data_IF_262834227682
#
_entry.id   IF_262834227682
#
_cell.length_a   1.000
_cell.length_b   1.000
_cell.length_c   1.000
_cell.angle_alpha   90.00
_cell.angle_beta   90.00
_cell.angle_gamma   90.00
#
_symmetry.space_group_name_H-M   'P 1'
#
loop_
_entity.id
_entity.type
_entity.pdbx_description
1 polymer ?
#
# COMPACT_ATOMS: atom_id res chain seq x y z
N UNK A 1 2.39 -8.77 15.82
CA UNK A 1 3.15 -9.32 14.41
C UNK A 1 2.20 -7.40 13.94
N UNK A 2 3.46 -6.78 13.20
CA UNK A 2 3.98 -5.35 12.74
C UNK A 2 2.62 -5.65 11.63
N UNK A 3 1.98 -4.77 11.20
CA UNK A 3 1.01 -4.77 10.05
C UNK A 3 1.81 -3.34 9.60
N UNK A 4 1.42 -3.64 7.68
CA UNK A 4 2.23 -2.33 6.95
C UNK A 4 0.66 -2.83 6.15
N UNK A 5 -0.06 -1.13 5.76
CA UNK A 5 -1.08 -1.21 4.65
C UNK A 5 -0.57 -1.06 3.21
N UNK A 6 -1.16 -1.98 2.78
CA UNK A 6 -0.90 -1.65 1.38
C UNK A 6 -0.34 0.00 0.52
N UNK A 7 -1.55 0.97 1.06
CA UNK A 7 -1.68 2.25 0.75
C UNK A 7 -0.29 2.80 1.05
N UNK A 8 0.20 2.46 2.34
CA UNK A 8 1.60 2.84 3.11
C UNK A 8 2.85 2.32 2.09
N UNK A 9 2.76 1.28 1.80
CA UNK A 9 3.72 0.37 1.40
C UNK A 9 4.15 0.40 -0.43
N UNK A 10 3.12 1.05 -0.85
CA UNK A 10 3.46 0.94 -2.17
C UNK A 10 3.82 1.99 -3.18
N UNK A 11 4.05 3.30 -2.43
CA UNK A 11 4.63 4.32 -3.07
C UNK A 11 6.57 3.92 -2.79
N UNK A 12 6.77 3.06 -1.54
CA UNK A 12 8.08 2.66 -1.33
C UNK A 12 8.52 1.28 -2.13
N UNK A 13 7.45 0.30 -2.73
CA UNK A 13 7.91 -0.58 -3.31
C UNK A 13 7.95 -0.22 -4.69
N UNK A 14 7.19 0.88 -5.25
CA UNK A 14 6.95 1.15 -6.52
C UNK A 14 8.42 1.87 -6.99
N UNK A 15 9.19 2.20 -6.42
CA UNK A 15 11.01 2.54 -6.44
C UNK A 15 11.75 1.56 -7.62
N UNK A 16 12.36 1.91 -8.81
CA UNK A 16 12.95 1.17 -9.71
C UNK A 16 13.39 0.42 -8.95
N UNK A 17 13.84 -0.71 -9.22
CA UNK A 17 14.38 -2.02 -8.76
C UNK A 17 13.61 -2.85 -7.38
N UNK A 18 12.47 -2.45 -7.26
CA UNK A 18 11.28 -2.88 -7.46
C UNK A 18 11.88 -4.60 -5.56
N UNK A 19 11.27 -5.80 -6.13
CA UNK A 19 11.30 -7.04 -5.15
C UNK A 19 13.34 -7.26 -4.60
N UNK A 20 13.93 -6.99 -5.55
CA UNK A 20 15.51 -7.10 -5.40
C UNK A 20 16.17 -6.04 -4.27
N UNK A 21 15.31 -5.34 -3.61
CA UNK A 21 15.97 -4.26 -3.00
C UNK A 21 15.51 -4.34 -1.46
N UNK A 22 16.66 -4.81 -0.32
CA UNK A 22 16.63 -4.50 0.69
C UNK A 22 15.70 -3.80 1.36
N UNK A 23 14.67 -4.15 1.96
CA UNK A 23 14.00 -3.38 3.52
C UNK A 23 14.83 -3.62 4.48
N UNK A 24 14.69 -2.48 5.07
CA UNK A 24 14.86 -2.16 6.33
C UNK A 24 13.61 -1.87 7.20
N UNK A 25 13.60 -2.78 8.04
CA UNK A 25 12.18 -2.69 9.28
C UNK A 25 13.39 -1.91 10.41
N UNK A 26 12.73 -0.69 11.41
CA UNK A 26 12.90 0.07 11.93
C UNK A 26 12.06 0.55 12.84
N UNK A 27 12.84 0.41 14.51
CA UNK A 27 11.98 1.38 15.40
C UNK A 27 13.10 1.96 15.95
N UNK A 28 12.15 3.13 15.75
CA UNK A 28 12.83 4.75 16.90
C UNK A 28 11.84 5.32 16.84
N UNK A 29 12.01 6.46 16.41
CA UNK A 29 10.18 6.81 16.99
C UNK A 29 9.15 6.23 15.81
N UNK A 30 8.75 5.12 16.27
CA UNK A 30 7.66 4.43 16.07
C UNK A 30 8.02 3.43 15.27
N UNK A 31 7.70 2.62 14.07
CA UNK A 31 7.51 1.56 13.54
C UNK A 31 7.54 1.82 12.24
N UNK A 32 8.42 2.05 11.62
CA UNK A 32 8.36 1.78 9.71
C UNK A 32 9.22 0.90 8.86
N UNK A 33 8.77 0.58 7.96
CA UNK A 33 10.03 0.19 6.65
C UNK A 33 10.21 1.41 6.06
N UNK A 34 11.94 1.50 5.63
CA UNK A 34 12.36 2.34 4.44
C UNK A 34 13.55 1.47 3.49
N UNK A 35 13.10 2.13 2.34
CA UNK A 35 14.11 1.67 1.08
C UNK A 35 14.68 2.71 1.12
N UNK A 36 16.19 2.15 0.56
CA UNK A 36 17.45 3.34 0.51
C UNK A 36 16.52 4.04 -1.23
N UNK A 37 16.78 5.37 -1.17
CA UNK A 37 16.23 6.08 -2.53
C UNK A 37 17.15 6.80 -3.24
N UNK A 38 18.04 5.64 -4.46
CA UNK A 38 18.44 6.00 -5.22
C UNK A 38 18.43 8.24 -5.91
N UNK A 39 17.17 8.58 -5.88
CA UNK A 39 17.44 9.83 -6.10
C UNK A 39 17.32 11.20 -5.34
N UNK A 40 17.38 10.64 -4.21
CA UNK A 40 17.39 11.83 -2.89
C UNK A 40 18.35 10.87 -2.08
N UNK A 41 19.55 11.25 -1.79
CA UNK A 41 20.47 10.35 -1.20
C UNK A 41 20.05 11.10 0.65
N UNK A 42 19.41 10.51 1.37
CA UNK A 42 19.22 11.28 2.45
C UNK A 42 17.59 11.45 2.95
N UNK A 43 16.38 11.67 1.90
CA UNK A 43 15.35 11.50 1.89
C UNK A 43 15.01 10.10 1.66
N UNK A 44 14.39 9.25 3.04
CA UNK A 44 14.29 7.66 3.05
C UNK A 44 12.90 7.65 2.49
N UNK A 45 12.76 6.72 1.67
CA UNK A 45 11.17 6.80 1.63
C UNK A 45 10.66 6.12 2.88
N UNK A 46 9.75 5.80 3.77
CA UNK A 46 9.22 5.36 4.81
C UNK A 46 7.99 4.62 4.92
N UNK A 47 7.37 3.85 4.90
CA UNK A 47 6.14 2.86 5.01
C UNK A 47 6.09 2.88 6.70
N UNK A 48 4.78 3.23 7.46
CA UNK A 48 4.37 3.29 8.79
C UNK A 48 4.03 2.03 9.20
N UNK A 49 3.95 1.50 10.00
CA UNK A 49 2.97 0.41 10.75
C UNK A 49 1.86 0.85 11.18
N UNK A 50 0.92 0.18 10.70
CA UNK A 50 -0.49 0.66 11.24
C UNK A 50 -0.43 0.66 12.61
N UNK A 51 -0.92 2.31 13.32
CA UNK A 51 -0.89 2.45 14.86
C UNK A 51 0.58 2.89 15.32
N UNK A 52 1.44 3.18 14.74
CA UNK A 52 2.91 3.04 15.16
C UNK A 52 3.56 4.71 14.34
N UNK A 53 2.63 5.63 13.96
CA UNK A 53 3.17 6.71 12.97
C UNK A 53 3.01 7.50 14.30
N UNK A 54 3.94 8.53 14.75
CA UNK A 54 3.98 9.77 15.62
C UNK A 54 3.10 10.95 14.67
N UNK A 55 2.70 10.90 13.98
CA UNK A 55 2.53 11.98 12.99
C UNK A 55 0.83 11.99 13.38
N UNK A 56 0.35 10.69 13.14
CA UNK A 56 -1.00 10.19 12.93
C UNK A 56 -1.81 9.68 13.81
N UNK A 57 -0.98 8.93 14.75
CA UNK A 57 -1.49 7.91 15.62
C UNK A 57 -1.31 8.27 17.18
N UNK A 58 -2.55 8.37 18.32
CA UNK A 58 -1.91 8.78 19.44
C UNK A 58 -1.28 8.36 20.71
N UNK A 59 -1.61 6.81 20.43
CA UNK A 59 -0.81 6.15 21.31
C UNK A 59 0.25 5.71 20.15
N UNK A 60 0.77 5.69 19.73
CA UNK A 60 1.82 5.01 18.54
C UNK A 60 3.09 4.53 19.21
N UNK A 61 3.42 5.10 20.71
CA UNK A 61 4.79 4.94 21.47
C UNK A 61 4.71 3.50 22.31
N UNK A 62 3.19 3.64 22.51
CA UNK A 62 2.55 2.20 23.71
C UNK A 62 2.66 1.26 22.68
N UNK A 63 1.89 1.52 21.62
CA UNK A 63 1.76 0.09 20.43
C UNK A 63 3.34 -0.29 20.05
N UNK A 64 4.23 0.73 19.41
CA UNK A 64 5.45 0.73 19.15
C UNK A 64 6.02 -0.17 20.16
N UNK A 65 5.92 0.02 21.65
CA UNK A 65 6.52 -0.87 22.27
C UNK A 65 6.39 -2.11 22.70
N UNK A 66 4.88 -2.50 22.57
CA UNK A 66 4.42 -3.45 22.65
C UNK A 66 4.67 -5.31 21.27
N UNK A 67 5.08 -4.19 20.34
CA UNK A 67 5.67 -4.80 19.08
C UNK A 67 7.05 -5.24 19.15
N UNK A 68 7.46 -4.63 19.45
CA UNK A 68 9.15 -4.54 19.04
C UNK A 68 9.47 -3.78 20.47
N UNK A 69 10.09 -4.40 21.62
CA UNK A 69 10.46 -3.91 23.30
C UNK A 69 11.80 -3.78 23.45
N UNK A 70 12.40 -3.77 22.41
CA UNK A 70 13.85 -3.00 22.38
C UNK A 70 13.67 -1.73 22.22
N UNK A 71 14.13 -0.57 22.69
CA UNK A 71 13.83 1.15 22.62
C UNK A 71 14.62 1.55 21.21
N UNK A 72 15.72 0.90 20.67
CA UNK A 72 16.17 0.88 18.94
C UNK A 72 16.45 -0.48 18.09
N UNK A 73 15.70 -0.62 17.23
CA UNK A 73 15.67 -1.71 16.47
C UNK A 73 15.84 -1.49 14.86
N UNK A 74 16.76 -2.41 14.52
CA UNK A 74 16.83 -2.18 12.86
C UNK A 74 17.23 -3.62 11.94
N UNK A 75 16.45 -4.00 11.19
CA UNK A 75 16.85 -5.67 10.58
C UNK A 75 16.88 -5.29 8.91
N UNK A 76 17.62 -5.45 8.34
CA UNK A 76 17.21 -5.64 6.95
C UNK A 76 17.02 -7.20 6.44
N UNK A 77 16.03 -6.63 5.77
CA UNK A 77 15.22 -8.17 4.72
C UNK A 77 14.95 -8.12 3.26
N UNK A 78 14.60 -9.12 2.95
CA UNK A 78 14.57 -9.29 1.94
C UNK A 78 13.36 -9.75 1.39
N UNK A 79 12.43 -8.95 0.59
CA UNK A 79 11.11 -9.42 0.11
C UNK A 79 10.81 -10.39 -1.21
N UNK A 80 10.01 -11.23 -0.80
CA UNK A 80 9.60 -12.59 -2.05
C UNK A 80 9.04 -11.89 -3.01
N UNK A 81 9.45 -12.06 -4.37
CA UNK A 81 8.21 -11.39 -5.50
C UNK A 81 7.25 -11.93 -5.63
N UNK A 82 6.57 -13.00 -4.73
CA UNK A 82 5.30 -13.11 -4.67
C UNK A 82 4.37 -12.59 -3.69
N UNK A 83 5.00 -12.12 -2.81
CA UNK A 83 4.85 -11.23 -1.37
C UNK A 83 4.46 -9.49 -1.78
N UNK A 84 5.85 -8.99 -2.86
CA UNK A 84 5.62 -8.01 -3.52
C UNK A 84 4.18 -7.60 -4.70
N UNK A 85 4.17 -8.85 -5.63
CA UNK A 85 2.82 -8.48 -6.52
C UNK A 85 1.81 -8.69 -5.31
N UNK A 86 1.70 -9.31 -4.63
CA UNK A 86 0.75 -9.31 -3.73
C UNK A 86 0.13 -8.13 -3.15
N UNK A 87 1.15 -6.95 -2.69
CA UNK A 87 1.11 -6.03 -2.33
C UNK A 87 1.24 -4.77 -3.23
N UNK A 88 1.65 -4.57 -4.54
CA UNK A 88 1.59 -3.81 -5.45
C UNK A 88 0.32 -4.29 -6.13
N UNK A 89 -0.19 -5.29 -6.44
CA UNK A 89 -1.23 -5.81 -7.61
C UNK A 89 -2.49 -6.22 -7.31
N UNK A 90 -1.75 -7.06 -6.05
CA UNK A 90 -3.31 -7.59 -4.94
C UNK A 90 -3.86 -6.41 -3.90
N UNK A 91 -3.06 -5.92 -3.44
CA UNK A 91 -3.40 -4.42 -2.23
C UNK A 91 -3.26 -5.17 -1.19
N UNK A 92 -2.78 -6.14 -0.93
CA UNK A 92 -2.52 -7.25 0.32
C UNK A 92 -1.80 -6.24 1.42
N UNK A 93 -1.74 -6.75 2.47
CA UNK A 93 -1.36 -5.95 3.67
C UNK A 93 -0.29 -6.96 3.92
N UNK A 94 1.10 -6.22 4.29
CA UNK A 94 2.35 -7.03 4.77
C UNK A 94 2.45 -7.20 6.20
N UNK A 95 2.32 -8.82 6.67
CA UNK A 95 2.68 -8.28 8.20
C UNK A 95 4.23 -8.80 7.98
N UNK A 96 4.70 -8.29 9.24
CA UNK A 96 6.29 -9.00 10.06
C UNK A 96 6.23 -9.42 11.22
N UNK A 97 7.16 -10.62 11.31
CA UNK A 97 7.04 -10.88 12.78
C UNK A 97 8.44 -10.44 13.08
N UNK A 98 9.17 -10.08 14.28
CA UNK A 98 10.42 -10.44 14.86
C UNK A 98 10.16 -11.42 15.52
N UNK A 99 11.03 -12.85 14.93
CA UNK A 99 11.06 -14.09 15.52
C UNK A 99 12.68 -14.38 16.02
N UNK A 100 13.23 -14.47 17.14
CA UNK A 100 13.86 -14.86 17.96
C UNK A 100 14.65 -16.23 17.06
N UNK A 101 15.54 -16.39 16.47
CA UNK A 101 15.73 -18.09 16.19
C UNK A 101 15.79 -19.03 17.03
N UNK A 102 16.00 -20.42 16.78
CA UNK A 102 15.42 -21.23 17.92
C UNK A 102 17.05 -21.56 18.24
N UNK A 103 17.95 -21.47 17.43
CA UNK A 103 19.68 -21.81 17.32
C UNK A 103 20.73 -20.62 17.49
N UNK A 104 20.99 -19.72 18.57
CA UNK A 104 21.58 -18.75 17.97
C UNK A 104 21.19 -17.32 18.28
N UNK A 105 21.79 -16.69 18.33
CA UNK A 105 21.35 -15.00 18.92
C UNK A 105 20.68 -14.03 17.26
N UNK A 106 20.80 -14.65 16.49
CA UNK A 106 20.43 -14.09 15.01
C UNK A 106 18.90 -13.86 14.90
N UNK A 107 18.56 -12.74 15.23
CA UNK A 107 16.69 -12.46 14.99
C UNK A 107 16.45 -13.14 13.59
N UNK A 108 15.32 -13.22 13.07
CA UNK A 108 14.74 -13.01 11.35
C UNK A 108 13.64 -12.24 11.84
N UNK A 109 13.17 -11.86 10.70
CA UNK A 109 11.49 -11.66 10.21
C UNK A 109 10.70 -12.28 9.78
N UNK A 110 9.94 -12.78 10.05
CA UNK A 110 8.86 -13.60 9.40
C UNK A 110 8.07 -12.43 8.85
N UNK A 111 7.95 -13.01 6.94
CA UNK A 111 7.02 -12.11 6.64
C UNK A 111 5.86 -12.70 5.63
N UNK A 112 4.54 -12.33 5.65
CA UNK A 112 3.29 -12.71 5.07
C UNK A 112 2.69 -12.00 4.69
N UNK A 113 1.65 -11.91 3.27
CA UNK A 113 0.46 -11.19 2.78
C UNK A 113 -0.50 -11.89 3.01
N UNK A 114 -1.59 -10.75 3.88
CA UNK A 114 -2.84 -11.12 3.32
C UNK A 114 -4.15 -10.16 2.85
N UNK A 115 -5.12 -10.35 2.42
CA UNK A 115 -5.87 -9.32 1.91
C UNK A 115 -6.43 -8.34 2.90
N UNK A 116 -6.12 -7.15 2.37
CA UNK A 116 -6.40 -5.82 2.89
C UNK A 116 -7.66 -6.13 4.25
N UNK A 117 -7.27 -5.62 5.35
CA UNK A 117 -8.58 -5.47 6.64
C UNK A 117 -9.64 -4.53 5.99
N UNK A 118 -11.08 -5.23 6.09
CA UNK A 118 -12.10 -4.21 5.43
C UNK A 118 -12.30 -3.56 6.56
N UNK A 119 -12.18 -1.78 6.04
CA UNK A 119 -12.91 -0.51 6.81
C UNK A 119 -14.49 -0.64 6.68
N UNK A 120 -15.73 -0.67 7.72
CA UNK A 120 -16.70 -0.45 7.65
C UNK A 120 -17.29 1.03 7.21
N UNK A 121 -18.09 1.31 6.09
CA UNK A 121 -18.39 2.74 6.02
C UNK A 121 -19.94 2.94 6.07
N UNK A 122 -21.02 3.95 5.62
CA UNK A 122 -22.10 3.45 5.83
C UNK A 122 -22.43 3.45 4.26
N UNK A 123 -23.97 3.19 4.14
CA UNK A 123 -23.99 3.15 2.48
C UNK A 123 -23.80 4.28 1.52
N UNK A 124 -24.71 5.12 1.80
CA UNK A 124 -24.15 6.61 1.36
C UNK A 124 -22.45 6.79 0.93
N UNK A 125 -21.82 6.74 1.59
CA UNK A 125 -20.30 6.94 1.80
C UNK A 125 -19.76 5.78 0.82
N UNK A 126 -19.99 4.55 1.33
CA UNK A 126 -20.06 3.07 0.33
C UNK A 126 -19.84 3.48 -1.20
N UNK A 127 -21.53 4.48 -1.82
CA UNK A 127 -21.92 4.59 -3.01
C UNK A 127 -21.35 5.77 -3.49
N UNK A 128 -20.69 6.61 -2.87
CA UNK A 128 -20.17 8.19 -3.23
C UNK A 128 -18.53 7.51 -3.37
N UNK A 129 -17.67 6.72 -3.14
CA UNK A 129 -16.67 5.99 -3.13
C UNK A 129 -16.81 5.38 -4.37
N UNK A 130 -17.96 4.20 -4.65
CA UNK A 130 -18.19 3.78 -5.97
C UNK A 130 -17.67 4.90 -6.81
N UNK A 131 -19.02 6.04 -7.40
CA UNK A 131 -18.73 6.96 -8.06
C UNK A 131 -17.47 7.50 -8.32
N UNK A 132 -17.00 7.94 -7.12
CA UNK A 132 -15.34 8.64 -7.24
C UNK A 132 -14.46 7.54 -8.48
N UNK A 133 -14.60 5.95 -8.01
CA UNK A 133 -13.90 5.07 -8.74
C UNK A 133 -14.39 5.27 -10.38
N UNK A 134 -15.64 5.18 -10.24
CA UNK A 134 -16.12 5.56 -12.11
C UNK A 134 -15.88 7.30 -12.53
N UNK A 135 -15.43 8.12 -11.89
CA UNK A 135 -15.45 8.99 -12.71
C UNK A 135 -13.79 8.97 -12.93
N UNK A 136 -12.83 8.14 -11.93
CA UNK A 136 -11.76 8.37 -12.34
C UNK A 136 -11.37 7.19 -13.72
N UNK A 137 -11.93 6.81 -14.30
CA UNK A 137 -11.97 5.37 -15.12
C UNK A 137 -12.66 6.00 -16.47
N UNK A 138 -13.80 6.69 -16.59
CA UNK A 138 -15.22 7.50 -17.36
C UNK A 138 -14.99 8.81 -17.59
N UNK A 139 -14.29 9.94 -16.72
CA UNK A 139 -14.06 10.98 -17.15
C UNK A 139 -13.16 11.78 -16.87
N UNK A 140 -12.49 11.53 -16.13
CA UNK A 140 -10.61 12.22 -16.16
C UNK A 140 -9.56 11.34 -16.60
N UNK A 141 -9.42 9.68 -16.91
CA UNK A 141 -9.17 9.68 -18.11
C UNK A 141 -9.05 9.57 -19.28
N UNK A 142 -10.05 9.99 -19.85
CA UNK A 142 -10.78 10.37 -21.19
C UNK A 142 -10.23 11.88 -21.27
N UNK A 143 -9.95 12.98 -19.83
CA UNK A 143 -9.65 14.19 -20.10
C UNK A 143 -8.35 14.25 -20.53
N UNK A 144 -7.31 13.63 -20.46
CA UNK A 144 -6.11 13.69 -20.59
C UNK A 144 -5.71 13.71 -22.10
N UNK A 145 -5.17 15.01 -22.48
CA UNK A 145 -4.49 14.27 -23.58
C UNK A 145 -3.21 14.33 -24.16
N UNK A 146 -2.10 14.65 -23.20
CA UNK A 146 -0.96 14.62 -23.01
C UNK A 146 -0.25 13.28 -22.55
N UNK A 147 0.99 13.00 -22.42
CA UNK A 147 1.31 11.57 -21.40
C UNK A 147 2.04 12.31 -20.12
N UNK A 148 1.89 13.64 -20.14
CA UNK A 148 2.36 13.92 -18.20
C UNK A 148 0.74 14.03 -17.69
N UNK A 149 -0.25 14.58 -18.33
CA UNK A 149 -1.74 14.14 -17.62
C UNK A 149 -1.94 12.92 -17.44
N UNK A 150 -1.68 12.07 -18.31
CA UNK A 150 -1.88 10.49 -18.25
C UNK A 150 -0.97 9.61 -16.99
N UNK A 151 0.24 10.45 -16.81
CA UNK A 151 1.10 9.79 -16.08
C UNK A 151 0.51 10.77 -14.52
N UNK A 152 0.00 11.88 -14.50
CA UNK A 152 0.03 12.28 -13.27
C UNK A 152 -1.84 11.47 -12.83
N UNK A 153 -2.77 11.23 -13.66
CA UNK A 153 -3.95 10.45 -13.54
C UNK A 153 -3.93 9.40 -12.93
N UNK A 154 -2.88 8.85 -13.58
CA UNK A 154 -2.33 7.11 -12.62
C UNK A 154 -2.25 7.27 -11.87
N UNK A 155 -1.33 7.90 -11.23
CA UNK A 155 -0.40 8.29 -9.99
C UNK A 155 -1.82 8.93 -8.69
N UNK A 156 -2.82 9.56 -9.60
CA UNK A 156 -3.96 9.77 -8.64
C UNK A 156 -4.52 8.79 -8.83
N UNK A 157 -4.86 7.60 -9.71
CA UNK A 157 -6.29 6.45 -9.79
C UNK A 157 -5.59 6.10 -8.85
N UNK A 158 -4.45 5.37 -8.59
CA UNK A 158 -3.30 4.49 -7.48
C UNK A 158 -3.76 4.78 -6.14
N UNK A 159 -3.51 6.11 -6.57
CA UNK A 159 -4.15 6.17 -4.78
C UNK A 159 -5.39 6.72 -4.21
N UNK A 160 -6.61 6.88 -5.26
CA UNK A 160 -8.29 6.83 -4.97
C UNK A 160 -7.87 5.05 -4.83
N UNK A 161 -7.48 4.42 -5.41
CA UNK A 161 -7.62 3.00 -5.36
C UNK A 161 -7.32 2.40 -4.31
N UNK A 162 -5.74 2.79 -3.42
CA UNK A 162 -5.44 2.68 -2.31
C UNK A 162 -6.60 2.84 -1.23
N UNK A 163 -6.93 3.82 -1.28
CA UNK A 163 -7.93 4.53 -0.18
C UNK A 163 -9.17 4.01 -0.51
N UNK A 164 -9.78 3.14 -1.35
CA UNK A 164 -11.02 2.47 -1.06
C UNK A 164 -11.11 0.96 -1.69
N UNK A 165 -10.13 0.25 -1.78
CA UNK A 165 -9.79 -1.08 -2.18
C UNK A 165 -10.27 -1.84 -0.87
N UNK A 166 -10.19 -1.03 0.74
CA UNK A 166 -10.05 -1.45 2.04
C UNK A 166 -11.55 -1.37 2.51
N UNK A 167 -12.85 -0.54 1.29
CA UNK A 167 -13.91 0.05 1.98
C UNK A 167 -14.92 -1.19 2.01
N UNK A 168 -15.70 -1.48 2.75
CA UNK A 168 -16.69 -2.41 2.25
C UNK A 168 -18.17 -1.93 3.87
N UNK A 169 -19.06 -2.35 3.20
CA UNK A 169 -20.43 -1.64 3.97
C UNK A 169 -21.53 -2.67 4.20
N UNK A 170 -21.56 -3.50 5.29
CA UNK A 170 -22.28 -4.55 6.35
C UNK A 170 -24.18 -4.00 5.68
N UNK A 171 -24.37 -3.08 5.38
CA UNK A 171 -25.80 -2.75 4.47
C UNK A 171 -25.74 -2.51 3.26
N UNK A 172 -24.51 -2.74 2.07
CA UNK A 172 -24.81 -2.68 1.05
C UNK A 172 -25.52 -3.83 0.15
N UNK A 173 -26.78 -3.75 -0.79
CA UNK A 173 -27.05 -4.70 -1.42
C UNK A 173 -26.03 -5.00 -2.73
N UNK A 174 -26.46 -6.81 -2.72
CA UNK A 174 -25.73 -7.20 -4.06
C UNK A 174 -25.42 -6.54 -4.98
N UNK A 175 -26.06 -6.35 -5.68
CA UNK A 175 -25.86 -4.96 -6.44
C UNK A 175 -24.56 -3.50 -6.41
N UNK A 176 -24.51 -3.46 -5.39
CA UNK A 176 -23.88 -2.34 -4.80
C UNK A 176 -22.29 -2.80 -4.92
N UNK A 177 -22.16 -3.96 -4.49
CA UNK A 177 -21.01 -4.88 -4.43
C UNK A 177 -20.52 -4.92 -5.92
N UNK A 178 -21.09 -5.43 -6.86
CA UNK A 178 -21.12 -5.95 -8.14
C UNK A 178 -20.70 -4.59 -8.49
N UNK A 179 -21.25 -2.90 -8.77
CA UNK A 179 -20.99 -1.94 -8.61
C UNK A 179 -19.51 -1.51 -8.11
N UNK A 180 -19.08 -1.73 -6.79
CA UNK A 180 -17.74 -1.89 -6.44
C UNK A 180 -16.56 -2.51 -7.31
N UNK A 181 -16.88 -3.95 -7.67
CA UNK A 181 -16.05 -4.39 -8.04
C UNK A 181 -15.76 -4.04 -9.89
N UNK A 182 -16.85 -3.92 -10.08
CA UNK A 182 -17.06 -3.35 -11.64
C UNK A 182 -15.86 -1.91 -11.95
N UNK A 183 -15.79 -1.18 -10.76
CA UNK A 183 -15.32 0.43 -10.86
C UNK A 183 -14.18 0.05 -10.38
N UNK A 184 -13.76 -0.83 -9.79
CA UNK A 184 -12.14 -1.21 -9.32
C UNK A 184 -11.62 -1.48 -10.65
N UNK A 185 -12.28 -2.83 -11.03
CA UNK A 185 -11.57 -3.22 -12.66
C UNK A 185 -11.39 -2.59 -13.55
N UNK A 186 -12.73 -1.51 -13.06
CA UNK A 186 -12.58 -0.52 -14.51
C UNK A 186 -11.34 -0.10 -14.61
N UNK A 187 -11.08 0.88 -13.21
CA UNK A 187 -9.78 1.57 -12.45
C UNK A 187 -8.68 1.13 -13.02
N UNK A 188 -8.65 -0.30 -12.92
CA UNK A 188 -7.20 -1.30 -12.97
C UNK A 188 -7.24 -1.71 -14.08
N UNK A 189 -8.38 -1.39 -15.29
CA UNK A 189 -7.55 -1.67 -16.80
C UNK A 189 -7.31 -0.09 -17.29
N UNK A 190 -7.51 0.84 -16.82
CA UNK A 190 -7.27 1.82 -17.44
C UNK A 190 -6.00 2.12 -16.58
N UNK A 191 -5.64 1.78 -15.37
CA UNK A 191 -4.44 2.09 -14.49
C UNK A 191 -3.30 1.50 -15.65
N UNK A 192 -3.38 -0.01 -16.17
CA UNK A 192 -2.81 -1.23 -16.67
C UNK A 192 -2.43 -0.54 -18.11
N UNK A 193 -3.65 0.35 -18.56
CA UNK A 193 -3.34 0.76 -20.23
C UNK A 193 -2.33 2.07 -20.39
N UNK A 194 -1.79 2.45 -19.22
CA UNK A 194 -0.94 3.98 -19.21
C UNK A 194 0.25 3.19 -18.68
N UNK A 195 1.09 3.50 -19.49
CA UNK A 195 2.76 3.01 -19.00
C UNK A 195 3.74 4.03 -17.44
N UNK A 196 4.36 3.89 -17.80
CA UNK A 196 4.90 4.04 -16.12
C UNK A 196 5.70 5.47 -16.77
N UNK A 197 5.68 5.99 -18.11
CA UNK A 197 6.23 7.44 -18.42
C UNK A 197 4.70 7.76 -19.36
N UNK A 198 3.79 7.29 -18.68
CA UNK A 198 2.54 7.90 -18.92
C UNK A 198 1.74 7.74 -20.59
N UNK A 199 2.67 6.71 -21.51
CA UNK A 199 2.26 6.51 -23.21
C UNK A 199 1.22 5.59 -22.79
N UNK A 200 0.42 5.07 -23.53
CA UNK A 200 -0.69 4.61 -23.91
C UNK A 200 -0.33 2.99 -24.33
N UNK A 201 -0.44 1.70 -23.51
CA UNK A 201 0.00 1.05 -24.43
C UNK A 201 -1.34 0.68 -25.55
N UNK A 202 -0.75 0.64 -26.86
CA UNK A 202 -1.10 0.64 -28.07
C UNK A 202 -1.31 -1.34 -28.09
N UNK A 203 -2.31 -1.90 -28.47
CA UNK A 203 -2.54 -3.28 -29.27
C UNK A 203 -2.82 -2.78 -30.64
#
# INVERSE_FOLDING_TARGET
MIRFTSTQLRPVLSQPGGASRPLILEKNLGIYIRVPDDKKPGEWLRAWAEGCNPWNDDNWSANADALIPEAEYSFLTFMEQSKFDAVLNGHHDLFMEPVAARSGAAMTVRSETRPPEKVYVRVGEYRDRIRWLYDQSLKHFHACVDNAERLSWRAQALSVLDRVIRLDCKRAKPADREMFDSAVHSVRDRINQVRPDGSLRTY
#
